data_IF_190815516911
#
_entry.id   IF_190815516911
#
_cell.length_a   1.000
_cell.length_b   1.000
_cell.length_c   1.000
_cell.angle_alpha   90.00
_cell.angle_beta   90.00
_cell.angle_gamma   90.00
#
_symmetry.space_group_name_H-M   'P 1'
#
loop_
_entity.id
_entity.type
_entity.pdbx_description
1 polymer ?
#
# COMPACT_ATOMS: atom_id res chain seq x y z
N UNK A 1 6.28 23.60 -6.98
CA UNK A 1 5.81 22.23 -5.72
C UNK A 1 5.95 21.08 -6.27
N UNK A 2 4.10 20.70 -6.40
CA UNK A 2 3.75 19.44 -6.88
C UNK A 2 4.22 18.65 -8.07
N UNK A 3 4.15 19.84 -9.59
CA UNK A 3 4.85 19.21 -10.87
C UNK A 3 6.35 18.78 -10.66
N UNK A 4 6.91 19.21 -9.42
CA UNK A 4 8.17 19.34 -9.58
C UNK A 4 8.05 18.13 -9.13
N UNK A 5 7.77 17.17 -8.21
CA UNK A 5 7.54 16.09 -7.40
C UNK A 5 7.76 14.98 -8.95
N UNK A 6 6.96 14.71 -9.50
CA UNK A 6 7.04 13.84 -10.69
C UNK A 6 8.13 13.63 -11.47
N UNK A 7 9.07 15.06 -11.57
CA UNK A 7 10.38 15.21 -12.19
C UNK A 7 11.72 14.71 -11.42
N UNK A 8 11.25 14.05 -10.17
CA UNK A 8 12.59 13.48 -9.24
C UNK A 8 13.02 12.63 -9.48
N UNK A 9 14.41 12.73 -10.49
CA UNK A 9 14.93 11.24 -10.83
C UNK A 9 16.01 11.14 -10.31
N UNK A 10 16.67 12.22 -9.54
CA UNK A 10 18.04 11.75 -8.94
C UNK A 10 18.44 12.10 -7.51
N UNK A 11 18.91 11.71 -6.42
CA UNK A 11 19.05 11.92 -5.32
C UNK A 11 19.38 13.47 -4.91
N UNK A 12 19.97 14.39 -5.82
CA UNK A 12 20.38 15.64 -5.61
C UNK A 12 19.21 17.11 -6.05
N UNK A 13 18.05 16.04 -7.27
CA UNK A 13 17.06 16.36 -7.29
C UNK A 13 16.47 16.26 -5.98
N UNK A 14 16.03 15.08 -5.52
CA UNK A 14 14.95 15.11 -4.20
C UNK A 14 15.71 16.15 -2.98
N UNK A 15 17.01 16.35 -3.14
CA UNK A 15 17.48 17.12 -2.02
C UNK A 15 16.71 18.56 -2.30
N UNK A 16 17.52 19.24 -3.47
CA UNK A 16 16.42 20.16 -4.26
C UNK A 16 14.83 20.47 -4.13
N UNK A 17 14.41 19.54 -4.27
CA UNK A 17 12.74 19.53 -3.56
C UNK A 17 12.70 19.50 -2.81
N UNK A 18 12.88 18.72 -1.52
CA UNK A 18 12.89 19.38 -0.39
C UNK A 18 13.09 20.57 0.48
N UNK A 19 14.43 21.18 0.40
CA UNK A 19 14.82 22.81 -0.08
C UNK A 19 13.38 23.59 -0.61
N UNK A 20 12.94 23.41 -1.82
CA UNK A 20 12.02 23.74 -2.22
C UNK A 20 10.54 23.93 -1.15
N UNK A 21 10.30 22.60 -1.12
CA UNK A 21 9.26 22.47 0.20
C UNK A 21 9.36 23.17 1.56
N UNK A 22 10.85 23.06 2.09
CA UNK A 22 11.16 23.97 3.41
C UNK A 22 10.68 25.15 2.76
N UNK A 23 11.08 26.23 1.85
CA UNK A 23 11.20 27.45 1.03
C UNK A 23 9.56 27.50 1.24
N UNK A 24 8.79 26.96 0.75
CA UNK A 24 6.96 27.28 0.49
C UNK A 24 6.72 27.14 2.16
N UNK A 25 6.63 26.04 2.90
CA UNK A 25 6.28 26.68 4.13
C UNK A 25 7.11 27.59 4.81
N UNK A 26 8.43 28.08 4.33
CA UNK A 26 8.32 29.30 5.38
C UNK A 26 8.07 30.54 4.64
N UNK A 27 7.68 30.67 3.35
CA UNK A 27 6.77 31.79 2.65
C UNK A 27 5.20 31.67 3.69
N UNK A 28 4.55 31.00 3.37
CA UNK A 28 2.92 30.61 3.59
C UNK A 28 2.77 29.95 4.69
N UNK A 29 3.85 29.62 5.92
CA UNK A 29 3.74 29.58 7.14
C UNK A 29 2.55 30.14 7.92
N UNK A 30 2.17 31.34 7.53
CA UNK A 30 1.56 32.47 8.19
C UNK A 30 -0.05 32.39 7.83
N UNK A 31 0.03 31.89 6.57
CA UNK A 31 -1.49 31.48 6.30
C UNK A 31 -1.66 30.16 6.30
N UNK A 32 -1.18 28.93 6.72
CA UNK A 32 -1.56 27.59 7.22
C UNK A 32 -1.79 27.68 8.00
N UNK A 33 -1.65 29.17 9.73
CA UNK A 33 -1.81 29.15 10.32
C UNK A 33 -2.86 29.72 10.50
N UNK A 34 -3.62 30.43 9.57
CA UNK A 34 -4.97 30.63 9.58
C UNK A 34 -6.39 29.70 10.16
N UNK A 35 -6.81 30.76 10.83
CA UNK A 35 -8.41 29.88 11.29
C UNK A 35 -9.68 30.96 11.11
N UNK A 36 -10.52 29.78 10.78
CA UNK A 36 -12.05 30.10 10.67
C UNK A 36 -12.59 29.59 11.43
N UNK A 37 -13.75 30.96 12.40
CA UNK A 37 -13.96 30.99 13.39
C UNK A 37 -15.35 30.76 13.41
N UNK A 38 -16.28 29.42 13.90
CA UNK A 38 -17.20 29.06 14.22
C UNK A 38 -18.40 30.07 14.20
N UNK A 39 -18.02 31.11 15.22
CA UNK A 39 -18.93 32.44 15.80
C UNK A 39 -19.07 33.54 14.30
N UNK A 40 -17.96 33.23 13.51
CA UNK A 40 -17.98 34.35 12.51
C UNK A 40 -18.39 33.99 11.22
N UNK A 41 -18.86 32.68 11.11
CA UNK A 41 -19.76 31.95 9.99
C UNK A 41 -20.54 30.63 10.25
N UNK A 42 -21.33 30.99 11.12
CA UNK A 42 -22.52 30.10 12.04
C UNK A 42 -23.17 29.42 10.51
N UNK A 43 -23.53 29.64 9.34
CA UNK A 43 -23.81 28.99 8.49
C UNK A 43 -23.05 28.03 7.76
N UNK A 44 -22.04 28.02 8.12
CA UNK A 44 -21.11 27.01 7.68
C UNK A 44 -21.77 25.42 8.52
N UNK A 45 -21.35 24.76 7.60
CA UNK A 45 -21.18 23.04 8.41
C UNK A 45 -20.81 22.76 9.34
N UNK A 46 -19.76 23.15 9.11
CA UNK A 46 -18.49 22.84 10.09
C UNK A 46 -18.32 23.63 10.89
N UNK A 47 -19.16 24.92 11.43
CA UNK A 47 -19.58 25.56 12.41
C UNK A 47 -20.20 24.46 13.43
N UNK A 48 -21.64 24.13 13.19
CA UNK A 48 -21.85 22.55 13.97
C UNK A 48 -20.91 21.38 14.17
N UNK A 49 -20.20 21.43 13.42
CA UNK A 49 -19.11 20.05 14.20
C UNK A 49 -17.69 20.58 14.93
N UNK A 50 -17.43 21.47 14.67
CA UNK A 50 -16.00 21.94 15.02
C UNK A 50 -16.22 22.11 17.02
N UNK A 51 -15.57 20.96 17.34
CA UNK A 51 -15.47 20.92 18.79
C UNK A 51 -15.20 22.55 19.36
N UNK A 52 -14.07 22.96 18.78
CA UNK A 52 -13.05 24.13 19.21
C UNK A 52 -14.16 25.08 18.30
N UNK A 53 -14.70 25.26 18.09
CA UNK A 53 -15.33 26.85 17.56
C UNK A 53 -14.82 27.28 16.16
N UNK A 54 -13.46 26.28 15.85
CA UNK A 54 -12.86 27.27 14.70
C UNK A 54 -12.48 25.65 14.10
N UNK A 55 -11.36 25.88 12.65
CA UNK A 55 -11.39 25.20 12.02
C UNK A 55 -10.01 26.10 10.98
N UNK A 56 -9.11 25.51 10.57
CA UNK A 56 -7.98 25.74 10.19
C UNK A 56 -8.60 26.11 8.34
N UNK A 57 -8.72 27.65 8.38
CA UNK A 57 -9.17 27.94 6.85
C UNK A 57 -8.57 27.26 5.85
N UNK A 58 -7.25 26.63 5.58
CA UNK A 58 -6.29 26.04 4.32
C UNK A 58 -6.14 24.77 4.72
N UNK A 59 -7.29 24.00 5.75
CA UNK A 59 -7.17 22.62 6.09
C UNK A 59 -6.86 21.42 4.76
N UNK A 60 -7.22 21.80 3.79
CA UNK A 60 -7.05 20.53 2.69
C UNK A 60 -5.61 20.56 1.57
N UNK A 61 -4.94 22.15 1.96
CA UNK A 61 -3.51 22.75 1.99
C UNK A 61 -2.92 22.02 2.53
N UNK A 62 -3.06 22.25 3.83
CA UNK A 62 -2.52 22.33 5.15
C UNK A 62 -2.06 20.66 5.34
N UNK A 63 -2.99 19.91 4.83
CA UNK A 63 -3.12 18.15 5.69
C UNK A 63 -2.01 17.89 4.11
N UNK A 64 -2.39 18.57 3.05
CA UNK A 64 -1.33 17.85 1.47
C UNK A 64 0.04 18.11 1.91
N UNK A 65 0.54 19.74 2.58
CA UNK A 65 2.03 19.74 2.93
C UNK A 65 2.97 19.21 4.05
N UNK A 66 2.20 18.83 5.08
CA UNK A 66 2.51 18.41 6.03
C UNK A 66 2.73 16.51 5.81
N UNK A 67 1.75 15.95 4.69
CA UNK A 67 2.21 14.75 4.40
C UNK A 67 3.00 14.32 4.07
N UNK A 68 3.47 15.33 2.96
CA UNK A 68 4.37 15.26 2.19
C UNK A 68 5.96 15.80 2.92
N UNK A 69 5.79 16.55 4.04
CA UNK A 69 6.58 17.19 4.52
C UNK A 69 7.42 15.56 5.47
N UNK A 70 6.04 14.94 6.03
CA UNK A 70 6.33 13.98 6.61
C UNK A 70 7.12 12.75 6.25
N UNK A 71 6.35 12.48 4.43
CA UNK A 71 7.13 11.34 3.59
C UNK A 71 8.51 11.48 3.62
N UNK A 72 8.75 13.24 3.11
CA UNK A 72 9.97 13.67 3.00
C UNK A 72 10.84 13.23 3.95
N UNK A 73 10.83 13.32 5.82
CA UNK A 73 11.52 13.52 6.67
C UNK A 73 11.47 11.83 7.10
N UNK A 74 10.74 11.21 7.10
CA UNK A 74 10.59 9.74 7.07
C UNK A 74 11.42 9.23 5.83
N UNK A 75 12.12 9.48 4.71
CA UNK A 75 12.85 8.76 4.05
C UNK A 75 11.76 8.07 3.02
N UNK A 76 10.46 7.78 2.84
CA UNK A 76 9.64 7.29 2.39
C UNK A 76 9.51 7.73 0.56
N UNK A 77 8.96 9.36 1.00
CA UNK A 77 8.23 10.14 -0.42
C UNK A 77 9.13 9.64 -1.53
N UNK A 78 11.11 9.22 -1.79
CA UNK A 78 11.69 9.15 -2.97
C UNK A 78 12.56 8.11 -2.75
N UNK A 79 11.71 6.95 -2.02
CA UNK A 79 12.33 5.87 -1.31
C UNK A 79 13.26 4.70 -2.82
N UNK A 80 12.25 4.90 -3.59
CA UNK A 80 12.71 4.47 -4.95
C UNK A 80 14.54 4.87 -5.85
N UNK A 81 14.99 5.97 -5.02
CA UNK A 81 16.17 6.39 -5.30
C UNK A 81 17.23 6.17 -3.79
N UNK A 82 16.89 5.20 -2.97
CA UNK A 82 17.25 4.48 -2.42
C UNK A 82 18.48 3.87 -2.87
N UNK A 83 20.15 4.41 -2.87
CA UNK A 83 20.98 3.01 -2.98
C UNK A 83 20.99 1.56 -2.68
N UNK A 84 20.11 0.94 -1.35
CA UNK A 84 20.29 -0.29 -0.61
C UNK A 84 18.79 -1.24 -1.45
N UNK A 85 17.70 0.00 -1.75
CA UNK A 85 16.81 -0.54 -2.68
C UNK A 85 17.06 -0.78 -4.07
N UNK A 86 18.17 -0.33 -4.40
CA UNK A 86 18.33 0.03 -6.11
C UNK A 86 19.34 -0.86 -6.21
N UNK A 87 20.08 -1.79 -5.64
CA UNK A 87 20.72 -3.23 -5.54
C UNK A 87 20.64 -3.92 -6.60
N UNK A 88 19.47 -4.34 -6.57
CA UNK A 88 18.87 -5.93 -7.17
C UNK A 88 18.24 -4.95 -8.88
N UNK A 89 18.64 -3.92 -8.88
CA UNK A 89 18.33 -3.45 -10.41
C UNK A 89 17.20 -1.90 -10.09
N UNK A 90 16.28 -0.79 -11.03
CA UNK A 90 16.15 -0.05 -10.87
C UNK A 90 14.62 -0.21 -9.99
N UNK A 91 14.40 0.43 -9.16
CA UNK A 91 13.05 0.22 -8.26
C UNK A 91 12.54 1.60 -9.01
N UNK A 92 10.89 0.84 -9.63
CA UNK A 92 9.52 1.39 -10.16
C UNK A 92 9.39 2.97 -9.30
N UNK A 93 8.94 4.28 -9.77
CA UNK A 93 8.38 5.10 -8.98
C UNK A 93 7.40 5.43 -8.55
N UNK A 94 6.29 4.79 -9.22
CA UNK A 94 5.06 5.01 -9.11
C UNK A 94 4.53 2.79 -9.11
N UNK A 95 3.53 2.80 -8.95
CA UNK A 95 2.45 1.41 -8.77
C UNK A 95 2.11 1.39 -9.93
N UNK A 96 2.17 1.80 -10.63
CA UNK A 96 1.65 1.60 -12.14
C UNK A 96 1.46 -0.09 -12.68
N UNK A 97 2.73 -0.62 -12.36
CA UNK A 97 3.05 -1.78 -12.80
C UNK A 97 2.11 -3.07 -11.73
N UNK A 98 1.78 -2.36 -10.46
CA UNK A 98 1.31 -3.34 -9.77
C UNK A 98 -0.42 -2.89 -10.13
N UNK A 99 -1.00 -1.49 -9.96
CA UNK A 99 -1.77 -1.48 -10.27
C UNK A 99 -2.80 -1.33 -11.59
N UNK A 100 -1.99 -1.40 -12.91
CA UNK A 100 -2.56 -1.63 -14.18
C UNK A 100 -1.79 -2.53 -14.80
N UNK A 101 -0.76 -3.60 -14.25
CA UNK A 101 -0.78 -5.19 -14.65
C UNK A 101 -1.65 -5.73 -13.84
N UNK A 102 -0.86 -6.76 -12.54
CA UNK A 102 -1.28 -7.28 -12.15
C UNK A 102 -2.81 -7.54 -11.37
N UNK A 103 -2.66 -6.54 -9.93
CA UNK A 103 -4.22 -6.17 -9.67
C UNK A 103 -5.72 -5.46 -10.61
N UNK A 104 -5.23 -5.09 -12.25
CA UNK A 104 -6.26 -5.06 -13.03
C UNK A 104 -6.21 -6.50 -13.86
N UNK A 105 -5.46 -7.36 -13.76
CA UNK A 105 -5.70 -8.36 -14.36
C UNK A 105 -6.28 -9.25 -13.34
N UNK A 106 -6.20 -9.23 -11.99
CA UNK A 106 -7.12 -9.65 -10.81
C UNK A 106 -8.31 -9.64 -10.73
N UNK A 107 -8.40 -7.82 -11.11
CA UNK A 107 -9.62 -7.68 -10.98
C UNK A 107 -10.70 -7.86 -12.03
N UNK A 108 -10.24 -7.80 -13.22
CA UNK A 108 -10.50 -9.00 -14.35
C UNK A 108 -11.28 -10.11 -14.52
N UNK A 109 -10.01 -11.19 -13.63
CA UNK A 109 -10.55 -12.01 -13.46
C UNK A 109 -11.91 -12.22 -12.50
N UNK A 110 -12.06 -11.23 -11.62
CA UNK A 110 -12.94 -11.13 -10.52
C UNK A 110 -14.23 -10.99 -11.15
N UNK A 111 -14.43 -9.74 -12.17
CA UNK A 111 -15.62 -9.64 -13.04
C UNK A 111 -15.85 -10.82 -13.51
N UNK A 112 -15.28 -11.49 -14.62
CA UNK A 112 -15.38 -12.35 -15.09
C UNK A 112 -16.23 -13.48 -14.90
N UNK A 113 -15.47 -13.72 -14.03
CA UNK A 113 -15.61 -15.13 -13.27
C UNK A 113 -16.88 -15.13 -11.82
N UNK A 114 -17.96 -13.69 -11.93
CA UNK A 114 -18.87 -13.51 -11.08
C UNK A 114 -19.59 -14.24 -10.65
N UNK A 115 -20.14 -15.17 -11.49
CA UNK A 115 -20.46 -16.11 -11.29
C UNK A 115 -20.40 -17.80 -10.68
N UNK A 116 -19.06 -17.62 -10.61
CA UNK A 116 -18.40 -19.12 -9.74
C UNK A 116 -18.44 -18.82 -8.45
N UNK A 117 -18.70 -19.60 -7.67
CA UNK A 117 -18.52 -19.76 -6.34
C UNK A 117 -17.12 -19.23 -6.05
N UNK A 118 -17.28 -18.35 -4.70
CA UNK A 118 -16.13 -17.22 -4.34
C UNK A 118 -14.35 -18.50 -4.31
N UNK A 119 -14.85 -19.63 -3.47
CA UNK A 119 -13.73 -20.99 -3.22
C UNK A 119 -13.04 -20.55 -5.30
N UNK A 120 -13.74 -20.71 -6.03
CA UNK A 120 -13.29 -21.04 -7.45
C UNK A 120 -12.39 -19.75 -8.19
N UNK A 121 -13.42 -18.59 -7.45
CA UNK A 121 -13.19 -17.53 -8.10
C UNK A 121 -11.84 -16.46 -7.24
N UNK A 122 -11.54 -17.24 -6.29
CA UNK A 122 -9.72 -17.36 -5.78
C UNK A 122 -8.79 -18.43 -6.43
N UNK A 123 -9.08 -19.41 -6.45
CA UNK A 123 -8.60 -20.09 -7.04
C UNK A 123 -8.33 -19.61 -8.89
N UNK A 124 -8.88 -19.22 -9.18
CA UNK A 124 -8.84 -18.76 -10.76
C UNK A 124 -7.47 -17.86 -10.50
N UNK A 125 -8.00 -16.55 -9.40
CA UNK A 125 -7.02 -15.32 -8.84
C UNK A 125 -5.58 -15.58 -8.69
N UNK A 126 -5.50 -17.11 -7.53
CA UNK A 126 -4.37 -17.68 -7.39
C UNK A 126 -3.60 -18.26 -8.34
N UNK A 127 -4.10 -18.97 -9.46
CA UNK A 127 -3.39 -19.28 -10.07
C UNK A 127 -2.81 -18.48 -11.44
N UNK A 128 -3.83 -17.43 -11.30
CA UNK A 128 -3.20 -16.27 -12.54
C UNK A 128 -1.60 -15.59 -11.51
N UNK A 129 -1.44 -15.05 -10.01
CA UNK A 129 -0.36 -14.49 -9.36
C UNK A 129 0.81 -16.08 -9.79
N UNK A 130 -0.04 -17.26 -9.41
CA UNK A 130 1.40 -18.08 -9.92
C UNK A 130 1.94 -18.32 -11.09
N UNK A 131 1.20 -18.38 -12.14
CA UNK A 131 1.61 -18.40 -13.71
C UNK A 131 2.57 -16.86 -13.42
N UNK A 132 2.22 -16.03 -13.03
CA UNK A 132 3.28 -14.45 -12.87
C UNK A 132 4.31 -14.55 -11.87
N UNK A 133 4.99 -15.53 -11.39
CA UNK A 133 5.69 -16.15 -10.04
C UNK A 133 7.08 -16.09 -11.11
N UNK A 134 8.10 -16.22 -10.37
CA UNK A 134 9.47 -15.64 -11.15
C UNK A 134 9.73 -17.25 -11.88
N UNK A 135 9.07 -18.63 -11.55
CA UNK A 135 9.40 -19.62 -11.70
C UNK A 135 7.95 -20.68 -11.92
N UNK A 136 7.36 -20.41 -12.58
CA UNK A 136 5.96 -21.27 -12.16
C UNK A 136 6.04 -22.77 -12.93
N UNK A 137 5.68 -23.84 -12.58
CA UNK A 137 5.60 -24.79 -13.17
C UNK A 137 3.96 -25.38 -13.19
N UNK A 138 3.46 -25.30 -14.07
CA UNK A 138 2.33 -25.69 -14.01
C UNK A 138 2.19 -27.06 -13.98
N UNK A 139 2.80 -27.68 -15.07
CA UNK A 139 2.81 -29.26 -15.16
C UNK A 139 3.09 -29.88 -13.69
N UNK A 140 4.38 -29.47 -12.70
CA UNK A 140 3.84 -29.90 -11.36
C UNK A 140 3.05 -30.47 -10.71
N UNK A 141 1.88 -29.20 -10.76
CA UNK A 141 0.93 -28.51 -10.19
C UNK A 141 -0.13 -29.72 -10.73
N UNK A 142 -0.15 -29.75 -12.12
CA UNK A 142 -1.58 -30.77 -13.28
C UNK A 142 -1.09 -32.01 -12.52
N UNK A 143 0.49 -32.78 -12.36
CA UNK A 143 0.60 -33.99 -11.97
C UNK A 143 0.46 -33.96 -10.65
N UNK A 144 -0.05 -33.32 -9.48
CA UNK A 144 -0.02 -33.64 -8.19
C UNK A 144 -1.81 -33.82 -8.25
N UNK A 145 -2.45 -32.99 -8.54
CA UNK A 145 -3.96 -32.94 -9.55
C UNK A 145 -4.50 -33.88 -9.49
N UNK A 146 -3.26 -34.59 -10.85
CA UNK A 146 -3.74 -35.61 -11.64
C UNK A 146 -3.73 -37.11 -10.26
N UNK A 147 -2.55 -37.12 -9.74
CA UNK A 147 -2.35 -38.33 -8.89
C UNK A 147 -3.32 -38.01 -7.28
N UNK A 148 -3.88 -37.30 -6.75
CA UNK A 148 -4.96 -36.99 -6.13
C UNK A 148 -5.99 -37.45 -6.65
N UNK A 149 -6.57 -37.02 -7.96
CA UNK A 149 -7.94 -37.64 -8.32
C UNK A 149 -8.15 -39.12 -8.52
N UNK A 150 -6.76 -39.66 -8.96
CA UNK A 150 -6.36 -40.90 -9.15
C UNK A 150 -6.41 -41.99 -8.14
N UNK A 151 -6.08 -41.20 -6.73
CA UNK A 151 -5.55 -41.62 -5.56
C UNK A 151 -6.33 -41.03 -4.21
N UNK A 152 -7.95 -40.82 -4.19
CA UNK A 152 -8.81 -39.70 -3.81
C UNK A 152 -8.31 -40.29 -2.29
N UNK A 153 -7.65 -39.69 -1.26
CA UNK A 153 -7.75 -40.38 0.38
C UNK A 153 -9.09 -39.60 0.42
N UNK A 154 -9.62 -40.82 0.73
CA UNK A 154 -10.72 -41.29 1.23
C UNK A 154 -10.88 -40.11 2.93
N UNK A 155 -10.98 -39.06 2.89
CA UNK A 155 -11.02 -37.96 3.84
C UNK A 155 -12.48 -37.39 4.12
N UNK A 156 -13.25 -38.52 4.55
CA UNK A 156 -14.87 -38.48 4.73
C UNK A 156 -14.93 -37.95 5.82
N UNK A 157 -14.57 -36.71 5.51
CA UNK A 157 -15.22 -35.45 6.16
C UNK A 157 -15.39 -34.01 5.16
N UNK A 158 -16.94 -33.60 4.97
CA UNK A 158 -16.84 -32.51 4.16
C UNK A 158 -16.21 -31.45 5.05
N UNK A 159 -15.68 -31.35 6.23
CA UNK A 159 -15.10 -30.00 6.67
C UNK A 159 -13.49 -30.14 6.34
N UNK A 160 -12.96 -29.57 5.28
CA UNK A 160 -11.99 -28.98 5.09
C UNK A 160 -11.73 -28.32 6.40
N UNK A 161 -10.67 -28.80 7.12
CA UNK A 161 -10.35 -27.79 8.61
C UNK A 161 -10.52 -26.14 8.08
N UNK A 162 -11.06 -25.91 8.71
CA UNK A 162 -11.21 -24.30 9.28
C UNK A 162 -10.41 -23.58 9.62
N UNK A 163 -8.81 -23.80 8.92
CA UNK A 163 -7.53 -22.72 9.00
C UNK A 163 -7.42 -22.60 8.15
N UNK A 164 -8.58 -21.73 7.04
CA UNK A 164 -8.04 -20.52 6.04
C UNK A 164 -8.61 -18.98 6.81
N UNK A 165 -7.50 -18.53 6.57
CA UNK A 165 -7.49 -16.84 7.01
C UNK A 165 -9.08 -16.29 6.33
N UNK A 166 -10.07 -15.97 7.77
CA UNK A 166 -10.89 -15.72 7.24
C UNK A 166 -11.46 -14.39 6.88
N UNK A 167 -11.80 -13.36 5.49
CA UNK A 167 -11.60 -12.24 4.82
C UNK A 167 -11.67 -11.12 6.13
N UNK A 168 -10.42 -10.85 5.83
CA UNK A 168 -9.96 -9.91 7.22
C UNK A 168 -8.94 -9.85 7.95
N UNK A 169 -8.35 -10.99 8.12
CA UNK A 169 -6.97 -11.69 7.90
C UNK A 169 -6.01 -11.47 7.30
N UNK A 170 -5.13 -10.41 7.57
CA UNK A 170 -3.97 -9.88 6.44
C UNK A 170 -3.14 -11.20 6.65
N UNK A 171 -2.56 -11.28 5.41
CA UNK A 171 -1.52 -12.09 5.42
C UNK A 171 -0.13 -11.51 6.60
N UNK A 172 -0.10 -12.39 7.51
CA UNK A 172 0.87 -11.88 8.75
C UNK A 172 2.26 -11.97 8.37
N UNK A 173 2.29 -10.53 7.80
CA UNK A 173 3.80 -9.87 7.13
C UNK A 173 4.95 -10.14 8.52
N UNK A 174 4.82 -10.72 9.80
CA UNK A 174 5.65 -10.92 10.66
C UNK A 174 6.80 -11.57 10.27
N UNK A 175 6.57 -12.31 9.64
CA UNK A 175 7.62 -13.89 9.42
C UNK A 175 8.84 -12.99 8.92
N UNK A 176 8.63 -11.58 7.97
CA UNK A 176 9.70 -10.87 6.79
C UNK A 176 10.86 -9.95 8.32
N UNK A 177 9.59 -9.55 9.15
CA UNK A 177 10.08 -8.49 9.88
C UNK A 177 10.04 -9.28 11.69
N UNK A 178 10.75 -9.94 11.81
CA UNK A 178 11.11 -10.43 12.93
C UNK A 178 11.93 -8.93 13.83
N UNK A 179 11.19 -8.58 15.18
CA UNK A 179 12.11 -7.62 15.69
C UNK A 179 12.51 -8.16 16.82
N UNK A 180 13.13 -9.70 16.64
CA UNK A 180 13.91 -9.61 17.85
C UNK A 180 15.00 -9.07 18.50
N UNK A 181 14.77 -8.56 19.44
CA UNK A 181 16.17 -8.35 20.22
C UNK A 181 16.82 -9.37 20.15
N UNK A 182 18.51 -9.17 20.29
CA UNK A 182 19.73 -10.20 20.16
C UNK A 182 19.61 -10.29 21.79
N UNK A 183 19.28 -11.95 22.64
CA UNK A 183 19.68 -12.67 23.25
C UNK A 183 21.05 -11.93 23.86
N UNK A 184 21.16 -10.96 24.80
CA UNK A 184 22.03 -11.03 25.95
C UNK A 184 21.29 -11.72 27.00
N UNK A 185 22.37 -13.24 27.13
CA UNK A 185 22.84 -14.16 27.89
C UNK A 185 23.56 -13.70 28.56
N UNK A 186 23.92 -13.38 30.20
CA UNK A 186 25.07 -13.74 30.60
C UNK A 186 24.83 -13.71 31.85
N UNK A 187 24.36 -15.03 32.88
CA UNK A 187 24.21 -15.29 34.33
C UNK A 187 23.17 -14.42 35.33
#
# INVERSE_FOLDING_TARGET
LADMLTRVHEPDAAVRWGEALNAWHGRWKRMLAERTYAKDNPDDPRAATSRGGWWWTHLPLRRAYFRLERLFKDGTLFCFLDPELTILGPVPRDSNRLEGGLNAALKRMLVNHRGLPEAHMRRACEWHCYMNSAKPDPARILKQHDQDTKNPIVNDDDNEPTSQPTLGTGIDWNEFHTNTRYPNTTD
#
